data_IF_107341576472
#
_entry.id   IF_107341576472
#
_cell.length_a   1.000
_cell.length_b   1.000
_cell.length_c   1.000
_cell.angle_alpha   90.00
_cell.angle_beta   90.00
_cell.angle_gamma   90.00
#
_symmetry.space_group_name_H-M   'P 1'
#
loop_
_entity.id
_entity.type
_entity.pdbx_description
1 polymer ?
#
# COMPACT_ATOMS: atom_id res chain seq x y z
N UNK A 1 6.09 5.72 21.99
CA UNK A 1 6.49 6.93 22.13
C UNK A 1 7.07 8.37 21.92
N UNK A 2 7.56 8.26 24.00
CA UNK A 2 8.02 9.29 24.12
C UNK A 2 9.21 9.41 23.52
N UNK A 3 10.39 8.00 23.14
CA UNK A 3 11.08 8.50 22.04
C UNK A 3 10.81 8.97 20.96
N UNK A 4 10.30 8.98 20.08
CA UNK A 4 9.32 9.73 19.23
C UNK A 4 9.29 11.27 19.06
N UNK A 5 8.50 11.36 20.33
CA UNK A 5 8.41 12.42 20.36
C UNK A 5 9.28 13.71 20.66
N UNK A 6 10.24 13.14 21.96
CA UNK A 6 11.58 13.62 21.83
C UNK A 6 12.69 13.94 20.43
N UNK A 7 12.29 13.04 19.56
CA UNK A 7 13.25 13.00 18.42
C UNK A 7 12.78 14.07 16.88
N UNK A 8 11.35 14.26 17.42
CA UNK A 8 10.58 15.38 16.76
C UNK A 8 10.69 16.10 16.72
N UNK A 9 10.05 16.64 18.51
CA UNK A 9 10.03 17.72 18.89
C UNK A 9 11.15 18.29 20.17
N UNK A 10 12.08 17.81 20.23
CA UNK A 10 13.06 17.85 21.00
C UNK A 10 12.72 17.80 22.39
N UNK A 11 11.17 17.78 23.01
CA UNK A 11 10.55 17.88 24.08
C UNK A 11 10.74 16.51 25.07
N UNK A 12 11.46 16.35 26.09
CA UNK A 12 11.51 14.91 27.29
C UNK A 12 9.99 14.51 28.03
N UNK A 13 9.44 13.71 27.68
CA UNK A 13 8.76 13.23 28.32
C UNK A 13 8.60 12.11 29.60
N UNK A 14 8.66 12.09 30.77
CA UNK A 14 8.65 10.84 31.29
C UNK A 14 7.58 9.82 30.80
N UNK A 15 7.89 8.52 30.46
CA UNK A 15 6.97 7.70 29.32
C UNK A 15 5.52 7.53 30.40
N UNK A 16 5.52 7.26 31.85
CA UNK A 16 4.25 7.09 32.35
C UNK A 16 2.99 8.40 32.14
N UNK A 17 3.78 9.66 32.38
CA UNK A 17 3.14 10.73 32.40
C UNK A 17 2.53 10.87 30.70
N UNK A 18 3.73 10.99 29.74
CA UNK A 18 3.24 11.11 28.53
C UNK A 18 1.63 9.56 28.44
N UNK A 19 2.09 8.83 28.59
CA UNK A 19 1.06 7.72 28.45
C UNK A 19 -0.41 8.17 29.13
N UNK A 20 -0.20 8.73 30.33
CA UNK A 20 -1.20 9.35 31.40
C UNK A 20 -2.02 10.25 30.53
N UNK A 21 -1.47 11.09 29.91
CA UNK A 21 -1.62 12.32 29.23
C UNK A 21 -2.49 12.13 27.67
N UNK A 22 -1.74 11.39 27.07
CA UNK A 22 -2.43 10.76 25.73
C UNK A 22 -3.82 10.00 25.88
N UNK A 23 -3.71 9.17 27.42
CA UNK A 23 -5.13 8.16 27.66
C UNK A 23 -5.99 9.68 28.20
N UNK A 24 -6.01 10.59 28.77
CA UNK A 24 -7.06 11.47 28.79
C UNK A 24 -7.35 12.44 27.97
N UNK A 25 -6.29 12.72 26.69
CA UNK A 25 -7.10 12.95 25.70
C UNK A 25 -7.32 11.94 24.61
N UNK A 26 -7.60 10.86 25.37
CA UNK A 26 -8.66 9.44 23.67
C UNK A 26 -7.70 9.62 22.58
N UNK A 27 -6.29 10.24 23.14
CA UNK A 27 -5.12 9.70 21.95
C UNK A 27 -4.62 7.83 22.23
N UNK A 28 -4.57 7.04 21.41
CA UNK A 28 -4.37 5.53 21.49
C UNK A 28 -3.17 5.68 20.55
N UNK A 29 -2.03 4.89 20.57
CA UNK A 29 -0.59 4.79 19.78
C UNK A 29 -1.21 4.05 18.51
N UNK A 30 -1.39 4.56 17.94
CA UNK A 30 -1.87 3.73 16.33
C UNK A 30 -0.55 3.15 16.27
N UNK A 31 -0.50 1.84 15.18
CA UNK A 31 0.43 1.17 14.84
C UNK A 31 0.69 1.70 13.55
N UNK A 32 2.13 1.92 13.06
CA UNK A 32 2.42 2.72 11.94
C UNK A 32 1.91 1.47 10.10
N UNK A 33 1.33 2.10 9.74
CA UNK A 33 1.04 1.14 8.87
C UNK A 33 2.28 0.19 8.23
N UNK A 34 2.36 -1.21 8.26
CA UNK A 34 3.24 -2.14 7.77
C UNK A 34 3.30 -2.20 6.76
N UNK A 35 4.69 -1.62 6.13
CA UNK A 35 4.79 -1.43 4.27
C UNK A 35 5.22 -2.78 4.37
N UNK A 36 5.40 -3.45 3.25
CA UNK A 36 5.73 -4.74 2.51
C UNK A 36 7.39 -4.44 2.15
N UNK A 37 8.16 -5.22 2.55
CA UNK A 37 9.90 -5.16 2.26
C UNK A 37 9.88 -4.83 1.00
N UNK A 38 9.28 -5.42 -0.03
CA UNK A 38 9.26 -5.16 -1.54
C UNK A 38 8.68 -3.84 -2.04
N UNK A 39 8.18 -2.88 -0.69
CA UNK A 39 7.54 -2.03 -1.20
C UNK A 39 8.81 -0.79 -1.92
N UNK A 40 8.72 -1.12 -3.31
CA UNK A 40 9.45 0.34 -4.25
C UNK A 40 8.61 1.83 -4.53
N UNK A 41 8.54 2.50 -3.78
CA UNK A 41 7.72 3.77 -4.13
C UNK A 41 8.14 4.31 -5.71
N UNK A 42 9.47 4.49 -5.81
CA UNK A 42 9.73 4.90 -7.59
C UNK A 42 9.01 4.06 -8.37
N UNK A 43 9.04 2.79 -8.02
CA UNK A 43 8.42 1.87 -8.88
C UNK A 43 6.92 1.71 -9.21
N UNK A 44 6.42 2.17 -7.59
CA UNK A 44 4.77 2.60 -8.07
C UNK A 44 4.35 3.70 -8.33
N UNK A 45 5.22 4.87 -8.10
CA UNK A 45 5.08 6.24 -8.91
C UNK A 45 4.79 5.91 -10.25
N UNK A 46 6.11 5.39 -11.04
CA UNK A 46 6.02 5.21 -11.76
C UNK A 46 4.57 4.61 -12.56
N UNK A 47 4.28 3.28 -12.24
CA UNK A 47 3.22 2.27 -12.45
C UNK A 47 2.03 3.42 -12.64
N UNK A 48 1.60 4.16 -11.56
CA UNK A 48 1.09 4.97 -11.56
C UNK A 48 0.44 5.94 -12.19
N UNK A 49 1.55 6.62 -12.80
CA UNK A 49 1.59 7.77 -13.59
C UNK A 49 1.98 7.80 -14.86
N UNK A 50 2.37 6.65 -15.27
CA UNK A 50 2.96 6.12 -16.69
C UNK A 50 2.01 4.85 -17.22
N UNK A 51 1.96 4.11 -17.10
CA UNK A 51 2.06 2.87 -16.85
C UNK A 51 0.02 2.67 -16.94
N UNK A 52 -0.22 2.73 -15.92
CA UNK A 52 -1.68 2.70 -15.57
C UNK A 52 -2.77 3.71 -16.39
N UNK A 53 -2.36 4.94 -16.90
CA UNK A 53 -2.80 5.83 -17.97
C UNK A 53 -2.98 4.89 -19.59
N UNK A 54 -1.69 4.92 -19.61
CA UNK A 54 -1.40 3.42 -20.78
C UNK A 54 -2.53 2.97 -21.60
N UNK A 55 -2.42 2.03 -19.74
CA UNK A 55 -3.16 0.48 -20.16
C UNK A 55 -4.64 0.97 -20.07
N UNK A 56 -5.20 1.65 -19.66
CA UNK A 56 -6.59 2.72 -19.75
C UNK A 56 -6.77 2.81 -21.10
N UNK A 57 -5.99 3.72 -21.89
CA UNK A 57 -5.82 4.33 -22.64
C UNK A 57 -5.84 3.23 -23.87
N UNK A 58 -5.42 2.03 -24.14
CA UNK A 58 -5.72 0.92 -24.60
C UNK A 58 -7.27 0.45 -24.37
N UNK A 59 -7.44 0.23 -23.46
CA UNK A 59 -8.37 -0.35 -23.16
C UNK A 59 -9.42 0.27 -23.46
N UNK A 60 -9.84 1.46 -23.78
CA UNK A 60 -10.51 2.52 -24.04
C UNK A 60 -10.39 2.43 -25.92
N UNK A 61 -9.51 2.36 -26.50
CA UNK A 61 -9.36 2.20 -27.91
C UNK A 61 -9.45 0.90 -28.45
N UNK A 62 -9.71 0.02 -27.56
CA UNK A 62 -9.97 -1.65 -27.73
C UNK A 62 -11.21 -1.78 -27.84
N UNK A 63 -12.17 -1.34 -26.78
CA UNK A 63 -13.37 -1.80 -26.14
C UNK A 63 -12.87 -2.93 -25.39
N UNK A 64 -12.26 -3.42 -24.21
CA UNK A 64 -11.76 -3.92 -24.10
C UNK A 64 -11.82 -3.64 -22.28
N UNK A 65 -11.99 -4.62 -21.76
CA UNK A 65 -12.30 -5.22 -20.29
C UNK A 65 -10.62 -4.98 -19.50
N UNK A 66 -10.63 -4.58 -18.24
CA UNK A 66 -9.27 -4.48 -17.51
C UNK A 66 -9.08 -5.04 -16.82
N UNK A 67 -8.68 -6.85 -16.27
CA UNK A 67 -9.07 -7.35 -15.36
C UNK A 67 -7.38 -7.47 -14.55
N UNK A 68 -7.49 -7.02 -13.40
CA UNK A 68 -6.35 -7.65 -12.39
C UNK A 68 -6.30 -8.30 -11.82
N UNK A 69 -5.79 -9.53 -11.74
CA UNK A 69 -5.55 -10.74 -10.73
C UNK A 69 -4.36 -10.88 -10.37
N UNK A 70 -4.53 -11.18 -8.77
CA UNK A 70 -2.91 -11.25 -8.06
C UNK A 70 -3.37 -12.61 -6.88
N UNK A 71 -2.22 -13.10 -7.12
CA UNK A 71 -1.87 -13.94 -6.12
C UNK A 71 -1.93 -14.20 -4.99
N UNK A 72 -3.64 -13.91 -4.11
CA UNK A 72 -3.66 -13.58 -3.14
C UNK A 72 -3.87 -15.36 -2.49
N UNK A 73 -2.39 -15.86 -1.95
CA UNK A 73 -2.38 -17.64 -1.79
C UNK A 73 -3.65 -18.10 -0.96
N UNK A 74 -4.21 -18.51 -1.85
CA UNK A 74 -5.66 -19.94 -1.62
C UNK A 74 -3.96 -21.26 -1.87
N UNK A 75 -3.63 -21.58 -0.08
CA UNK A 75 -2.69 -22.36 -0.23
C UNK A 75 -3.13 -23.82 -1.11
N UNK A 76 -3.01 -24.28 -2.25
CA UNK A 76 -2.64 -25.42 -2.76
C UNK A 76 -1.22 -25.02 -4.05
N UNK A 77 -0.20 -25.45 -4.05
CA UNK A 77 0.92 -25.99 -4.51
C UNK A 77 0.91 -26.84 -5.90
N UNK A 78 1.73 -26.52 -6.95
CA UNK A 78 2.72 -26.02 -6.87
C UNK A 78 2.86 -24.82 -8.37
N UNK A 79 3.88 -23.69 -7.92
CA UNK A 79 4.57 -22.99 -9.04
C UNK A 79 4.31 -22.15 -10.18
N UNK A 80 4.07 -20.93 -10.21
CA UNK A 80 3.79 -19.82 -10.72
C UNK A 80 3.99 -18.85 -10.06
N UNK A 81 4.88 -17.58 -9.88
CA UNK A 81 4.07 -16.42 -8.99
C UNK A 81 4.40 -15.40 -10.38
N UNK A 82 3.48 -15.05 -10.72
CA UNK A 82 3.52 -13.93 -11.95
C UNK A 82 2.34 -13.08 -11.93
N UNK A 83 2.23 -11.64 -11.13
CA UNK A 83 1.27 -10.66 -11.78
C UNK A 83 1.02 -10.32 -13.08
N UNK A 84 -0.21 -11.07 -13.77
CA UNK A 84 -0.80 -11.24 -14.74
C UNK A 84 -1.90 -10.10 -15.01
N UNK A 85 -1.33 -9.25 -16.24
CA UNK A 85 -2.09 -8.00 -16.50
C UNK A 85 -2.89 -8.61 -17.91
N UNK A 86 -4.67 -9.33 -17.84
CA UNK A 86 -4.88 -9.75 -19.15
C UNK A 86 -5.47 -8.27 -19.35
N UNK A 87 -5.87 -8.24 -20.85
CA UNK A 87 -6.85 -7.12 -21.56
C UNK A 87 -7.51 -8.22 -21.96
N UNK A 88 -8.97 -8.40 -21.69
CA UNK A 88 -9.88 -9.19 -22.42
C UNK A 88 -10.35 -8.30 -23.45
N UNK A 89 -10.69 -8.61 -24.66
CA UNK A 89 -11.49 -7.57 -25.66
C UNK A 89 -12.77 -8.54 -25.93
N UNK A 90 -13.90 -7.66 -25.73
CA UNK A 90 -15.37 -8.10 -26.26
C UNK A 90 -15.50 -8.49 -27.60
N UNK A 91 -15.75 -9.96 -27.39
CA UNK A 91 -16.07 -10.18 -28.95
C UNK A 91 -17.87 -9.62 -29.26
N UNK A 92 -17.55 -9.24 -30.24
CA UNK A 92 -18.89 -8.54 -31.02
C UNK A 92 -19.71 -10.04 -31.35
#
# INVERSE_FOLDING_TARGET
MAQLIERTFEVRFHPRYLNAWLTAHDITPQKPKRQAREHDQDAINRWTEEDWPRIQKTARKDDAHIVLSDEMGVLISPWSAGASLLVMRRRS
#
